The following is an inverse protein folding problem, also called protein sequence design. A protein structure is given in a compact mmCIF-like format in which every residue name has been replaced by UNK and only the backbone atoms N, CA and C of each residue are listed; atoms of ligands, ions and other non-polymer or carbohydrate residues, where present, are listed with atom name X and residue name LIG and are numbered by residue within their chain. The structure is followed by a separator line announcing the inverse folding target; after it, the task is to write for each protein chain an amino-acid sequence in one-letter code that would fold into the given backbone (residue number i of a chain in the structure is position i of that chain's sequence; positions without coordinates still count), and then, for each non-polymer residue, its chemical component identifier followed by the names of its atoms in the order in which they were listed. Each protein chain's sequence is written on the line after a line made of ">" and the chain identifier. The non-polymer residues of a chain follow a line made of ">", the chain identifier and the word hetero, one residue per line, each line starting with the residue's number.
data_IF_036442774389
#
_entry.id   IF_036442774389
#
_cell.length_a   1.000
_cell.length_b   1.000
_cell.length_c   1.000
_cell.angle_alpha   90.00
_cell.angle_beta   90.00
_cell.angle_gamma   90.00
#
_symmetry.space_group_name_H-M   'P 1'
#
loop_
_entity.id
_entity.type
_entity.pdbx_description
1 polymer ?
#
# COMPACT_ATOMS: atom_id res chain seq x y z
N UNK A 1 68.84 6.38 -5.88
CA UNK A 1 68.09 6.71 -6.23
C UNK A 1 66.80 5.95 -6.69
N UNK A 2 65.79 5.52 -6.18
CA UNK A 2 64.90 4.73 -6.57
C UNK A 2 63.87 5.09 -4.98
N UNK A 3 62.75 5.49 -5.60
CA UNK A 3 61.40 6.27 -4.39
C UNK A 3 60.42 5.17 -4.98
N UNK A 4 60.17 4.31 -4.04
CA UNK A 4 58.84 3.80 -4.40
C UNK A 4 57.33 4.48 -4.09
N UNK A 5 56.57 4.42 -5.14
CA UNK A 5 55.46 4.97 -5.46
C UNK A 5 54.30 4.22 -5.31
N UNK A 6 53.61 5.02 -4.36
CA UNK A 6 52.67 4.49 -2.97
C UNK A 6 51.61 4.36 -4.40
N UNK A 7 50.78 3.60 -4.78
CA UNK A 7 49.65 3.42 -5.70
C UNK A 7 48.59 3.77 -4.27
N UNK A 8 47.74 4.50 -4.31
CA UNK A 8 46.24 4.52 -3.35
C UNK A 8 45.49 4.15 -4.04
N UNK A 9 44.79 2.49 -3.75
CA UNK A 9 43.38 2.37 -4.44
C UNK A 9 42.10 2.64 -3.47
N UNK A 10 42.00 3.76 -3.95
CA UNK A 10 40.53 4.71 -3.44
C UNK A 10 39.63 3.44 -3.88
N UNK A 11 38.98 2.91 -2.46
CA UNK A 11 37.44 1.83 -2.36
C UNK A 11 36.50 2.94 -2.44
N UNK A 12 35.89 3.28 -3.48
CA UNK A 12 34.57 3.59 -3.60
C UNK A 12 33.60 2.66 -2.77
N UNK A 13 33.01 3.32 -1.70
CA UNK A 13 32.08 2.41 -1.08
C UNK A 13 30.57 2.65 -1.62
N UNK A 14 30.18 1.89 -2.28
CA UNK A 14 29.16 1.91 -2.71
C UNK A 14 27.49 1.88 -1.63
N UNK A 15 27.34 3.01 -1.18
CA UNK A 15 26.38 2.66 0.05
C UNK A 15 24.82 2.19 -0.90
N UNK A 16 24.77 0.57 -0.62
CA UNK A 16 23.53 0.54 -1.31
C UNK A 16 22.96 0.72 0.30
N UNK A 17 22.00 1.63 -0.03
CA UNK A 17 20.48 2.20 0.83
C UNK A 17 20.08 0.72 1.01
N UNK A 18 19.26 0.79 2.27
CA UNK A 18 18.90 -0.48 2.87
C UNK A 18 17.31 0.02 2.13
N UNK A 19 17.25 -0.99 1.20
CA UNK A 19 15.80 -1.13 1.05
C UNK A 19 14.94 -1.71 2.13
N UNK A 20 14.26 -0.70 2.78
CA UNK A 20 13.13 -0.99 3.48
C UNK A 20 12.00 -1.96 2.96
N UNK A 21 12.20 -3.35 3.09
CA UNK A 21 11.57 -4.16 2.80
C UNK A 21 10.25 -4.20 3.97
N UNK A 22 8.91 -3.75 3.72
CA UNK A 22 8.26 -3.64 4.56
C UNK A 22 8.34 -4.92 5.05
N UNK A 23 8.32 -5.56 6.34
CA UNK A 23 8.72 -6.76 7.41
C UNK A 23 7.32 -7.29 6.95
N UNK A 24 6.14 -7.50 5.95
CA UNK A 24 4.91 -7.88 6.37
C UNK A 24 5.19 -9.70 6.13
N UNK A 25 4.31 -10.37 7.26
CA UNK A 25 4.53 -11.63 7.72
C UNK A 25 3.20 -12.18 6.87
N UNK A 26 3.72 -13.33 6.02
CA UNK A 26 2.36 -14.13 5.48
C UNK A 26 1.39 -14.83 6.03
N UNK A 27 0.23 -14.53 6.45
CA UNK A 27 -0.32 -15.31 7.06
C UNK A 27 -1.57 -16.39 5.67
N UNK A 28 -1.34 -16.47 4.89
CA UNK A 28 -2.50 -16.92 3.49
C UNK A 28 -2.33 -16.31 2.63
N UNK A 29 -3.63 -17.21 1.69
CA UNK A 29 -4.20 -16.46 0.57
C UNK A 29 -5.93 -16.39 0.72
N UNK A 30 -6.69 -15.93 0.05
CA UNK A 30 -8.20 -15.74 -0.29
C UNK A 30 -8.77 -14.57 -1.06
N UNK A 31 -9.96 -15.46 -1.75
CA UNK A 31 -10.55 -14.93 -2.75
C UNK A 31 -8.96 -14.48 -3.97
N UNK A 32 -8.30 -15.01 -4.06
CA UNK A 32 -7.14 -13.99 -5.08
C UNK A 32 -6.51 -13.10 -4.38
N UNK A 33 -6.75 -12.97 -3.23
CA UNK A 33 -5.57 -11.30 -2.43
C UNK A 33 -4.54 -12.60 -1.73
N UNK A 34 -3.34 -12.10 -1.42
CA UNK A 34 -2.58 -12.12 -0.24
C UNK A 34 -2.78 -11.75 1.15
N UNK A 35 -2.79 -12.50 1.87
CA UNK A 35 -3.21 -12.49 3.37
C UNK A 35 -2.12 -12.45 4.63
N UNK A 36 -1.78 -11.12 4.74
CA UNK A 36 -0.78 -10.88 6.05
C UNK A 36 -0.85 -9.93 7.41
N UNK A 37 0.13 -10.03 7.92
CA UNK A 37 0.20 -9.65 9.15
C UNK A 37 1.13 -8.39 9.06
N UNK A 38 1.14 -7.26 9.19
CA UNK A 38 2.10 -5.77 9.50
C UNK A 38 2.33 -5.37 10.90
N UNK A 39 3.71 -5.96 11.59
CA UNK A 39 4.00 -5.85 12.97
C UNK A 39 3.90 -4.22 12.98
N UNK A 40 4.43 -3.23 11.95
CA UNK A 40 4.37 -1.65 12.13
C UNK A 40 3.04 -1.08 12.41
N UNK A 41 2.29 -1.85 11.97
CA UNK A 41 0.76 -0.94 12.25
C UNK A 41 0.36 -1.82 13.40
N UNK A 42 0.68 -2.22 14.54
CA UNK A 42 0.45 -2.92 15.76
C UNK A 42 -0.25 -4.06 15.74
N UNK A 43 0.65 -4.89 14.52
CA UNK A 43 0.27 -6.35 14.21
C UNK A 43 -1.16 -6.59 13.65
N UNK A 44 -1.23 -5.50 12.69
CA UNK A 44 -2.42 -4.97 12.45
C UNK A 44 -2.24 -6.44 10.82
N UNK A 45 -3.70 -6.79 10.50
CA UNK A 45 -3.46 -7.59 9.21
C UNK A 45 -4.24 -7.11 8.15
N UNK A 46 -3.82 -7.53 6.73
CA UNK A 46 -4.25 -6.89 5.92
C UNK A 46 -4.44 -7.44 4.71
N UNK A 47 -5.26 -7.52 3.58
CA UNK A 47 -4.96 -8.15 2.16
C UNK A 47 -4.18 -6.83 1.50
N UNK A 48 -3.37 -7.79 0.66
CA UNK A 48 -2.59 -7.00 -0.78
C UNK A 48 -2.88 -8.11 -1.59
N UNK A 49 -2.98 -7.34 -3.13
CA UNK A 49 -2.68 -7.79 -4.44
C UNK A 49 -1.82 -6.65 -5.23
N UNK A 50 -0.68 -7.47 -6.05
CA UNK A 50 0.05 -6.60 -6.86
C UNK A 50 -0.47 -7.05 -8.42
N UNK A 51 -0.52 -6.07 -9.29
CA UNK A 51 -1.24 -5.81 -10.65
C UNK A 51 -0.28 -5.57 -11.73
N UNK A 52 -0.56 -6.36 -13.18
CA UNK A 52 0.51 -6.46 -13.82
C UNK A 52 1.01 -5.00 -14.34
N UNK A 53 0.04 -3.99 -13.81
CA UNK A 53 1.20 -3.06 -15.01
C UNK A 53 1.90 -2.00 -13.32
N UNK A 54 2.10 -3.11 -12.55
CA UNK A 54 2.86 -2.81 -11.10
C UNK A 54 2.51 -1.91 -9.76
N UNK A 55 0.66 -2.02 -10.34
CA UNK A 55 0.22 -1.50 -8.70
C UNK A 55 0.39 -2.65 -8.23
N UNK A 56 0.37 -2.10 -6.28
CA UNK A 56 0.14 -2.49 -5.26
C UNK A 56 -1.14 -1.93 -4.43
N UNK A 57 -1.89 -3.11 -4.06
CA UNK A 57 -2.99 -2.55 -3.25
C UNK A 57 -2.83 -3.41 -1.90
N UNK A 58 -3.09 -2.40 -0.92
CA UNK A 58 -3.32 -3.13 0.17
C UNK A 58 -5.00 -2.30 0.61
N UNK A 59 -5.56 -3.59 1.64
CA UNK A 59 -6.70 -2.95 2.60
C UNK A 59 -6.35 -3.85 3.76
N UNK A 60 -6.61 -3.02 4.96
CA UNK A 60 -6.20 -3.40 6.00
C UNK A 60 -6.60 -2.54 6.95
N UNK A 61 -6.02 -3.10 8.63
CA UNK A 61 -5.95 -2.35 9.78
C UNK A 61 -4.94 -1.88 10.06
N UNK A 62 -4.92 -0.67 10.91
CA UNK A 62 -3.89 -0.64 11.46
C UNK A 62 -4.54 0.09 13.06
N UNK A 63 -3.99 -0.95 13.95
CA UNK A 63 -4.37 -1.16 15.37
C UNK A 63 -3.83 0.04 16.03
N UNK A 64 -2.86 0.58 16.09
CA UNK A 64 -2.14 2.13 16.46
C UNK A 64 -3.00 3.04 16.29
N UNK A 65 -3.84 3.14 14.60
CA UNK A 65 -4.62 3.95 15.18
C UNK A 65 -6.11 3.63 15.43
N UNK A 66 -6.07 2.51 15.45
CA UNK A 66 -7.67 1.80 15.49
C UNK A 66 -8.46 2.07 13.94
N UNK A 67 -7.52 2.42 13.25
CA UNK A 67 -8.50 2.12 11.95
C UNK A 67 -8.45 1.08 10.48
N UNK A 68 -9.30 1.28 9.72
CA UNK A 68 -9.15 0.70 8.60
C UNK A 68 -8.49 1.58 7.51
N UNK A 69 -7.30 0.57 6.80
CA UNK A 69 -6.58 1.68 5.82
C UNK A 69 -6.89 0.89 4.52
N UNK A 70 -6.79 2.07 3.13
CA UNK A 70 -6.68 1.59 1.85
C UNK A 70 -5.43 2.61 1.09
N UNK A 71 -4.29 1.86 0.67
CA UNK A 71 -3.49 2.09 0.27
C UNK A 71 -2.88 1.59 -1.31
N UNK A 72 -2.88 2.67 -1.99
CA UNK A 72 -2.65 2.55 -3.75
C UNK A 72 -1.16 2.96 -4.33
N UNK A 73 -0.79 2.30 -4.45
CA UNK A 73 0.75 2.28 -5.26
C UNK A 73 0.37 1.95 -7.08
N UNK A 74 1.33 3.37 -7.52
CA UNK A 74 1.01 3.22 -8.75
C UNK A 74 1.68 4.56 -9.24
N UNK A 75 2.51 4.20 -10.31
CA UNK A 75 3.47 5.74 -11.07
C UNK A 75 2.58 7.21 -11.33
N UNK A 76 1.35 6.35 -11.78
CA UNK A 76 0.50 7.04 -12.39
C UNK A 76 0.16 8.46 -10.78
N UNK A 77 0.35 8.25 -9.50
CA UNK A 77 0.29 9.33 -8.99
C UNK A 77 1.20 10.51 -8.85
N UNK A 78 2.63 10.00 -9.69
CA UNK A 78 3.50 11.43 -10.14
C UNK A 78 3.91 11.62 -8.80
N UNK A 79 4.32 13.26 -8.67
CA UNK A 79 5.30 13.80 -7.70
C UNK A 79 4.37 14.05 -6.39
N UNK A 80 4.03 12.69 -5.99
CA UNK A 80 3.44 12.94 -4.19
C UNK A 80 4.32 13.35 -3.33
N UNK A 81 3.97 14.12 -2.38
CA UNK A 81 4.94 14.41 -1.62
C UNK A 81 4.27 13.66 -0.11
N UNK A 82 5.67 12.92 0.55
CA UNK A 82 5.30 11.81 1.25
C UNK A 82 4.91 12.69 2.80
N UNK A 83 3.91 12.35 3.46
CA UNK A 83 3.30 12.71 4.21
C UNK A 83 2.31 14.08 4.04
N UNK A 84 2.01 14.68 2.97
CA UNK A 84 1.19 15.55 2.55
C UNK A 84 -0.09 15.18 2.44
N UNK A 85 -1.14 15.56 2.25
CA UNK A 85 -2.50 15.46 2.52
C UNK A 85 -2.74 16.06 1.09
N UNK A 86 -3.72 14.73 0.11
CA UNK A 86 -4.77 15.46 -0.83
C UNK A 86 -5.87 14.95 -1.16
N UNK A 87 -6.78 15.91 -1.62
CA UNK A 87 -8.29 15.59 -2.17
C UNK A 87 -7.99 13.83 -3.31
N UNK A 88 -9.03 12.87 -2.78
CA UNK A 88 -8.98 12.46 -3.95
C UNK A 88 -10.68 11.79 -3.81
N UNK A 89 -10.86 11.35 -5.00
CA UNK A 89 -11.94 10.95 -5.07
C UNK A 89 -11.81 9.05 -5.76
N UNK A 90 -12.64 8.24 -4.62
CA UNK A 90 -12.50 6.89 -5.28
C UNK A 90 -14.49 6.46 -5.78
N UNK A 91 -14.54 5.93 -6.73
CA UNK A 91 -15.55 5.12 -7.29
C UNK A 91 -15.80 3.34 -7.25
N UNK A 92 -16.83 3.19 -6.34
CA UNK A 92 -17.08 2.29 -6.12
C UNK A 92 -18.30 1.55 -7.24
N UNK A 93 -17.53 0.61 -8.49
CA UNK A 93 -18.64 0.54 -9.38
C UNK A 93 -19.97 1.85 -9.69
N UNK A 94 -18.92 2.59 -9.84
CA UNK A 94 -19.51 3.47 -10.02
C UNK A 94 -19.71 4.93 -9.51
N UNK A 95 -20.04 4.23 -8.05
CA UNK A 95 -20.54 5.54 -7.08
C UNK A 95 -19.35 5.97 -6.36
N UNK A 96 -19.39 7.43 -6.88
CA UNK A 96 -18.48 8.24 -6.38
C UNK A 96 -18.42 8.79 -4.53
N UNK A 97 -17.36 8.78 -4.23
CA UNK A 97 -16.97 8.84 -2.45
C UNK A 97 -15.67 10.29 -2.91
N UNK A 98 -16.08 10.68 -1.69
CA UNK A 98 -15.00 12.08 -1.82
C UNK A 98 -14.00 11.81 -0.31
N UNK A 99 -12.73 11.65 -0.63
CA UNK A 99 -12.17 11.53 0.87
C UNK A 99 -10.73 12.40 0.41
N UNK A 100 -9.72 12.01 1.73
CA UNK A 100 -8.44 12.84 1.78
C UNK A 100 -7.30 11.46 1.90
N UNK A 101 -6.41 11.68 1.05
CA UNK A 101 -5.40 10.65 1.27
C UNK A 101 -4.15 11.15 1.69
N UNK A 102 -3.07 10.27 2.28
CA UNK A 102 -1.81 10.97 2.67
C UNK A 102 -0.76 10.41 1.86
N UNK A 103 -0.15 10.98 1.12
CA UNK A 103 0.98 10.22 0.22
C UNK A 103 2.31 9.68 1.19
N UNK A 104 2.60 8.98 0.11
CA UNK A 104 4.04 8.12 0.78
C UNK A 104 4.30 6.96 -0.33
N UNK A 105 5.58 6.21 -0.21
CA UNK A 105 5.84 5.77 -0.95
C UNK A 105 6.43 3.88 -0.98
N UNK A 106 6.24 3.25 -1.28
CA UNK A 106 6.99 1.97 -1.31
C UNK A 106 7.87 1.56 -2.49
N UNK A 107 8.97 1.16 -1.99
CA UNK A 107 10.41 0.77 -2.94
C UNK A 107 10.35 1.52 -3.83
N UNK A 108 10.00 3.03 -3.96
CA UNK A 108 10.22 3.78 -4.63
C UNK A 108 8.99 4.20 -5.81
N UNK A 109 8.11 3.44 -5.61
CA UNK A 109 6.72 3.76 -5.88
C UNK A 109 5.60 4.40 -5.13
N UNK A 110 5.79 6.28 -5.97
CA UNK A 110 4.60 7.09 -5.10
C UNK A 110 2.96 6.24 -4.95
N UNK A 111 2.64 6.46 -4.17
CA UNK A 111 0.90 5.74 -3.34
C UNK A 111 0.72 7.08 -2.82
N UNK A 112 -1.09 6.66 -2.14
CA UNK A 112 -2.16 7.29 -1.65
C UNK A 112 -2.31 6.53 -0.39
N UNK A 113 -2.89 6.86 0.87
CA UNK A 113 -3.29 5.86 1.69
C UNK A 113 -4.08 6.89 2.01
N UNK A 114 -5.51 6.12 2.64
CA UNK A 114 -6.65 6.63 2.64
C UNK A 114 -7.36 5.94 3.89
N UNK A 115 -6.78 6.62 5.07
CA UNK A 115 -7.51 5.87 6.64
C UNK A 115 -9.33 6.24 6.31
N UNK A 116 -9.89 5.07 7.40
CA UNK A 116 -11.05 5.21 7.62
C UNK A 116 -11.27 4.44 9.05
N UNK A 117 -13.19 4.99 9.83
CA UNK A 117 -12.90 4.45 10.64
C UNK A 117 -14.67 4.26 10.14
N UNK A 118 -14.96 3.59 9.07
CA UNK A 118 -16.65 3.08 8.98
C UNK A 118 -16.47 1.78 8.45
N UNK A 119 -16.73 0.81 9.04
CA UNK A 119 -17.21 -0.56 8.76
C UNK A 119 -18.14 -0.71 8.00
N UNK A 120 -19.26 0.01 7.60
CA UNK A 120 -19.68 0.28 6.11
C UNK A 120 -18.87 0.02 4.90
N UNK A 121 -17.97 1.37 5.15
CA UNK A 121 -17.33 1.50 4.13
C UNK A 121 -16.31 0.46 3.93
N UNK A 122 -15.52 -0.10 4.83
CA UNK A 122 -14.86 -1.76 4.51
C UNK A 122 -15.95 -2.71 3.83
N UNK A 123 -17.24 -2.87 3.92
CA UNK A 123 -18.29 -3.69 3.69
C UNK A 123 -18.44 -3.25 2.02
N UNK A 124 -18.45 -1.78 2.01
CA UNK A 124 -18.83 -1.27 0.84
C UNK A 124 -17.69 -1.92 -0.60
N UNK A 125 -16.55 -1.91 0.47
CA UNK A 125 -15.34 -2.29 -0.88
C UNK A 125 -15.49 -3.91 -0.87
N UNK A 126 -15.87 -4.78 0.24
CA UNK A 126 -16.11 -6.06 0.11
C UNK A 126 -16.93 -6.20 -1.20
N UNK A 127 -17.89 -5.52 -0.85
CA UNK A 127 -19.39 -6.21 -1.80
C UNK A 127 -18.90 -5.69 -3.40
N UNK A 128 -18.02 -4.50 -4.11
CA UNK A 128 -17.90 -4.04 -4.91
C UNK A 128 -17.08 -4.86 -5.77
N UNK A 129 -17.06 -4.68 -7.23
CA UNK A 129 -15.93 -5.19 -8.43
C UNK A 129 -15.57 -4.40 -8.88
N UNK A 130 -15.27 -3.42 -8.06
CA UNK A 130 -14.46 -2.25 -8.99
C UNK A 130 -13.94 -0.83 -8.33
N UNK A 131 -12.47 -0.25 -7.94
CA UNK A 131 -12.71 1.06 -7.38
C UNK A 131 -11.69 1.74 -8.22
N UNK A 132 -12.13 2.90 -8.86
CA UNK A 132 -11.57 3.75 -9.40
C UNK A 132 -11.25 4.94 -8.73
N UNK A 133 -9.80 5.30 -8.90
CA UNK A 133 -9.44 6.28 -7.97
C UNK A 133 -8.58 7.67 -8.88
N UNK A 134 -9.18 8.72 -8.51
CA UNK A 134 -8.34 9.33 -8.86
C UNK A 134 -8.47 10.82 -7.99
N UNK A 135 -7.42 11.79 -8.67
CA UNK A 135 -6.91 13.16 -8.28
C UNK A 135 -7.35 14.20 -9.07
N UNK A 136 -6.94 15.47 -8.76
CA UNK A 136 -7.08 16.81 -9.47
C UNK A 136 -6.67 16.37 -10.51
N UNK A 137 -5.60 16.07 -11.03
CA UNK A 137 -5.51 15.76 -12.29
C UNK A 137 -6.06 14.49 -13.24
N UNK A 138 -6.44 14.03 -12.93
CA UNK A 138 -7.84 12.98 -13.43
C UNK A 138 -7.71 11.64 -12.75
N UNK A 139 -7.79 10.39 -13.66
CA UNK A 139 -7.73 8.97 -13.39
C UNK A 139 -6.82 8.70 -13.12
N UNK A 140 -6.46 7.94 -11.38
CA UNK A 140 -4.60 7.09 -11.94
C UNK A 140 -4.83 5.52 -12.02
N UNK A 141 -5.87 5.15 -11.20
CA UNK A 141 -6.04 3.36 -11.48
C UNK A 141 -7.47 2.92 -11.69
N UNK A 142 -7.57 1.89 -11.96
CA UNK A 142 -9.01 0.94 -11.41
C UNK A 142 -8.25 -0.32 -11.34
N UNK A 143 -8.93 -0.40 -9.58
CA UNK A 143 -8.70 -1.31 -8.95
C UNK A 143 -9.62 -2.83 -8.94
N UNK A 144 -9.19 -4.07 -9.48
CA UNK A 144 -10.59 -4.81 -9.30
C UNK A 144 -10.46 -5.20 -8.02
N UNK A 145 -11.34 -5.53 -7.66
CA UNK A 145 -12.00 -5.78 -6.48
C UNK A 145 -12.58 -7.25 -6.27
N UNK A 146 -12.56 -8.10 -7.31
CA UNK A 146 -12.77 -9.61 -7.49
C UNK A 146 -12.48 -10.12 -6.38
N UNK A 147 -12.92 -10.36 -5.14
CA UNK A 147 -12.60 -11.76 -4.41
C UNK A 147 -12.56 -11.16 -2.48
N UNK A 148 -12.55 -9.47 -2.74
CA UNK A 148 -11.85 -9.08 -1.76
C UNK A 148 -12.92 -9.19 -0.57
N UNK A 149 -14.19 -9.61 -0.67
CA UNK A 149 -15.16 -10.26 0.66
C UNK A 149 -14.27 -11.41 1.22
N UNK A 150 -14.10 -12.41 0.73
CA UNK A 150 -13.47 -13.60 1.09
C UNK A 150 -11.89 -13.36 1.51
N UNK A 151 -11.15 -11.99 1.11
CA UNK A 151 -9.95 -11.71 1.48
C UNK A 151 -10.35 -11.37 3.03
N UNK A 152 -10.71 -10.38 2.59
CA UNK A 152 -11.00 -9.47 4.17
C UNK A 152 -11.75 -10.37 5.31
N UNK A 153 -12.75 -11.35 4.83
CA UNK A 153 -12.95 -12.26 6.07
C UNK A 153 -11.96 -12.89 6.39
N UNK A 154 -11.07 -13.49 5.42
CA UNK A 154 -9.58 -14.21 6.55
C UNK A 154 -9.08 -13.31 7.15
N UNK A 155 -8.68 -11.74 6.37
CA UNK A 155 -8.12 -10.44 7.47
C UNK A 155 -8.66 -10.41 8.84
N UNK A 156 -9.82 -10.56 8.83
CA UNK A 156 -10.42 -10.70 10.18
C UNK A 156 -10.41 -11.37 11.50
N UNK A 157 -10.17 -13.05 10.46
CA UNK A 157 -9.57 -14.47 11.10
C UNK A 157 -8.12 -13.88 11.61
N UNK A 158 -7.22 -13.58 10.74
CA UNK A 158 -5.69 -12.86 11.15
C UNK A 158 -5.97 -11.76 12.19
N UNK A 159 -6.83 -10.70 12.37
CA UNK A 159 -7.01 -10.01 13.43
C UNK A 159 -7.41 -11.07 14.96
N UNK A 160 -7.80 -11.51 14.50
CA UNK A 160 -9.06 -12.78 16.16
C UNK A 160 -7.35 -13.57 16.38
N UNK A 161 -6.65 -13.82 15.34
CA UNK A 161 -5.94 -15.06 15.64
C UNK A 161 -4.02 -13.91 16.63
N UNK A 162 -4.38 -12.27 16.91
CA UNK A 162 -3.60 -11.79 18.01
C UNK A 162 -3.11 -11.95 19.19
#
# INVERSE_FOLDING_TARGET
>A
MFKPMMTVLTLALLSAGAAYAQDLENWGTAGGWDVMWDPSLGDGCLIQSEFTDGSVVRIGFDNNAGMGYLTAFNMAWGDIEEGATYPVTFALDGEPYEGEATGMYLNGVPGADIYFDSEDFLFDIAARQTMDLANSSGSVMTIDLTGTMAALEEALICQEAE
#
